data_IF_438480192992
#
_entry.id   IF_438480192992
#
_cell.length_a   1.000
_cell.length_b   1.000
_cell.length_c   1.000
_cell.angle_alpha   90.00
_cell.angle_beta   90.00
_cell.angle_gamma   90.00
#
_symmetry.space_group_name_H-M   'P 1'
#
loop_
_entity.id
_entity.type
_entity.pdbx_description
1 polymer ?
#
# COMPACT_ATOMS: atom_id res chain seq x y z
N UNK A 1 -10.56 -10.82 -0.40
CA UNK A 1 -10.57 -12.23 -1.06
C UNK A 1 -10.95 -12.87 -0.01
N UNK A 2 -11.49 -14.32 -0.08
CA UNK A 2 -11.90 -15.22 0.83
C UNK A 2 -10.79 -15.03 2.39
N UNK A 3 -9.47 -14.99 1.84
CA UNK A 3 -8.82 -15.51 2.72
C UNK A 3 -8.32 -14.04 3.90
N UNK A 4 -8.45 -12.81 2.98
CA UNK A 4 -8.65 -11.53 3.47
C UNK A 4 -9.55 -11.09 4.42
N UNK A 5 -11.21 -12.09 4.58
CA UNK A 5 -11.68 -12.10 5.06
C UNK A 5 -12.15 -12.38 6.51
N UNK A 6 -11.66 -14.30 6.24
CA UNK A 6 -11.11 -14.65 7.42
C UNK A 6 -10.09 -14.13 8.35
N UNK A 7 -8.96 -13.82 7.64
CA UNK A 7 -7.78 -12.82 8.35
C UNK A 7 -8.41 -11.72 9.63
N UNK A 8 -8.97 -10.79 8.76
CA UNK A 8 -10.05 -9.92 9.15
C UNK A 8 -10.73 -10.75 10.69
N UNK A 9 -11.89 -11.14 10.73
CA UNK A 9 -12.39 -11.84 11.34
C UNK A 9 -11.25 -12.45 12.59
N UNK A 10 -10.39 -12.97 12.51
CA UNK A 10 -9.46 -13.38 13.16
C UNK A 10 -8.78 -12.29 14.30
N UNK A 11 -8.32 -11.68 13.27
CA UNK A 11 -7.24 -10.43 13.97
C UNK A 11 -8.19 -8.95 14.55
N UNK A 12 -9.55 -9.27 14.60
CA UNK A 12 -10.69 -8.51 14.97
C UNK A 12 -11.26 -8.90 16.57
N UNK A 13 -10.93 -10.36 16.59
CA UNK A 13 -11.39 -11.47 17.54
C UNK A 13 -10.30 -11.39 18.58
N UNK A 14 -9.13 -11.26 17.72
CA UNK A 14 -8.17 -11.56 18.87
C UNK A 14 -7.61 -9.44 19.15
N UNK A 15 -8.24 -8.76 18.61
CA UNK A 15 -8.35 -7.29 19.54
C UNK A 15 -9.39 -7.22 20.33
N UNK A 16 -9.92 -8.19 20.61
CA UNK A 16 -11.14 -8.14 21.42
C UNK A 16 -12.65 -8.03 21.37
N UNK A 17 -12.78 -7.85 19.81
CA UNK A 17 -14.28 -7.71 19.52
C UNK A 17 -14.91 -8.32 18.74
N UNK A 18 -16.12 -8.80 18.72
CA UNK A 18 -16.90 -9.95 18.57
C UNK A 18 -17.29 -9.67 17.14
N UNK A 19 -16.36 -9.43 15.54
CA UNK A 19 -17.71 -8.86 14.30
C UNK A 19 -18.25 -9.53 14.01
N UNK A 20 -19.16 -9.11 13.41
CA UNK A 20 -19.87 -9.67 12.27
C UNK A 20 -19.23 -9.67 11.02
N UNK A 21 -19.75 -10.54 9.90
CA UNK A 21 -19.55 -10.65 8.54
C UNK A 21 -19.25 -9.11 8.16
N UNK A 22 -19.90 -8.63 8.02
CA UNK A 22 -20.16 -7.21 7.42
C UNK A 22 -19.10 -6.48 7.67
N UNK A 23 -18.80 -6.55 9.32
CA UNK A 23 -17.66 -5.32 10.32
C UNK A 23 -16.44 -5.93 9.00
N UNK A 24 -16.47 -7.42 9.13
CA UNK A 24 -14.98 -7.58 8.26
C UNK A 24 -14.88 -7.65 7.11
N UNK A 25 -15.89 -7.21 6.23
CA UNK A 25 -15.88 -6.10 4.75
C UNK A 25 -15.05 -5.15 4.99
N UNK A 26 -16.22 -4.37 5.65
CA UNK A 26 -15.60 -2.81 6.24
C UNK A 26 -14.41 -2.90 6.49
N UNK A 27 -14.04 -3.19 7.51
CA UNK A 27 -12.27 -3.23 7.52
C UNK A 27 -11.55 -3.55 6.71
N UNK A 28 -11.83 -4.68 5.87
CA UNK A 28 -11.16 -5.26 5.03
C UNK A 28 -10.85 -3.89 3.81
N UNK A 29 -12.40 -3.30 3.31
CA UNK A 29 -12.09 -2.04 2.59
C UNK A 29 -11.61 -1.31 2.95
N UNK A 30 -11.61 -0.69 3.95
CA UNK A 30 -11.30 0.53 4.94
C UNK A 30 -9.45 0.67 4.58
N UNK A 31 -8.79 -0.97 4.67
CA UNK A 31 -7.35 -1.27 4.53
C UNK A 31 -6.94 -0.96 3.27
N UNK A 32 -7.61 -1.54 2.25
CA UNK A 32 -7.35 -1.42 1.21
C UNK A 32 -7.57 0.26 0.45
N UNK A 33 -8.43 0.80 1.43
CA UNK A 33 -8.17 2.18 0.49
C UNK A 33 -7.08 3.01 1.35
N UNK A 34 -6.48 2.75 2.44
CA UNK A 34 -6.15 3.33 3.25
C UNK A 34 -4.21 2.73 2.71
N UNK A 35 -4.19 1.90 2.14
CA UNK A 35 -2.49 1.45 1.84
C UNK A 35 -2.77 1.82 0.41
N UNK A 36 -3.94 1.27 -0.67
CA UNK A 36 -3.75 1.96 -1.80
C UNK A 36 -2.89 3.34 -1.87
N UNK A 37 -4.38 4.67 -1.20
CA UNK A 37 -3.83 5.78 -0.63
C UNK A 37 -2.07 6.22 -0.96
N UNK A 38 -1.79 5.68 0.53
CA UNK A 38 -0.29 5.65 0.54
C UNK A 38 0.70 5.34 -0.50
N UNK A 39 0.23 4.04 -0.95
CA UNK A 39 0.81 3.60 -2.38
C UNK A 39 1.03 5.13 -2.73
N UNK A 40 0.20 5.55 -3.90
CA UNK A 40 -0.32 6.54 -4.80
C UNK A 40 0.39 7.75 -4.30
N UNK A 41 0.37 8.09 -3.15
CA UNK A 41 1.34 9.41 -2.26
C UNK A 41 2.49 9.02 -2.21
N UNK A 42 3.31 7.83 -2.28
CA UNK A 42 4.71 7.93 -2.39
C UNK A 42 4.84 7.95 -4.04
N UNK A 43 3.76 7.44 -4.82
CA UNK A 43 4.48 7.32 -6.47
C UNK A 43 4.23 8.55 -6.70
N UNK A 44 3.63 9.75 -6.43
CA UNK A 44 3.24 10.75 -6.71
C UNK A 44 4.93 11.64 -6.66
N UNK A 45 5.50 11.20 -5.32
CA UNK A 45 6.49 11.68 -4.64
C UNK A 45 7.72 11.60 -5.45
N UNK A 46 7.87 10.30 -5.80
CA UNK A 46 8.71 9.48 -6.40
C UNK A 46 8.64 9.52 -7.23
N UNK A 47 7.78 10.22 -8.14
CA UNK A 47 7.43 10.58 -9.78
C UNK A 47 8.01 11.81 -9.86
N UNK A 48 8.04 12.90 -9.11
CA UNK A 48 8.18 14.08 -8.94
C UNK A 48 9.81 14.06 -8.81
N UNK A 49 10.62 13.14 -8.08
CA UNK A 49 12.33 13.00 -7.99
C UNK A 49 12.80 12.57 -9.21
N UNK A 50 12.21 11.31 -9.52
CA UNK A 50 12.69 10.82 -11.04
C UNK A 50 12.63 11.75 -12.47
N UNK A 51 11.28 12.92 -12.02
CA UNK A 51 11.19 13.64 -13.00
C UNK A 51 12.05 15.01 -13.06
N UNK A 52 12.97 15.47 -11.51
CA UNK A 52 13.54 15.54 -11.51
C UNK A 52 14.90 15.36 -12.06
N UNK A 53 15.60 14.01 -11.51
CA UNK A 53 16.26 13.07 -11.92
C UNK A 53 16.64 13.29 -13.76
N UNK A 54 15.48 13.45 -14.23
CA UNK A 54 15.65 13.20 -15.74
C UNK A 54 15.72 15.00 -16.75
N UNK A 55 15.08 15.47 -15.77
CA UNK A 55 15.34 17.12 -16.26
C UNK A 55 16.96 17.54 -15.57
N UNK A 56 17.56 17.39 -14.97
CA UNK A 56 19.24 17.27 -14.41
C UNK A 56 19.91 16.74 -15.49
N UNK A 57 19.41 15.41 -15.90
CA UNK A 57 20.46 14.69 -16.95
C UNK A 57 20.47 15.52 -18.28
N UNK A 58 18.92 16.01 -18.84
CA UNK A 58 18.64 16.45 -19.95
C UNK A 58 18.45 15.41 -21.06
N UNK A 59 18.01 14.59 -21.04
CA UNK A 59 17.60 13.16 -21.87
C UNK A 59 16.13 13.32 -22.33
N UNK A 60 15.93 12.49 -22.94
CA UNK A 60 14.44 12.77 -23.42
C UNK A 60 13.64 11.48 -22.43
N UNK A 61 15.20 10.22 -21.89
CA UNK A 61 14.27 9.22 -21.33
C UNK A 61 14.92 8.98 -20.19
N UNK A 62 14.56 8.17 -18.80
CA UNK A 62 15.64 8.16 -17.66
C UNK A 62 15.14 6.76 -17.31
N UNK A 63 16.52 6.04 -17.47
CA UNK A 63 16.79 4.48 -16.46
C UNK A 63 17.71 5.16 -15.80
N UNK A 64 16.82 4.41 -14.83
CA UNK A 64 17.52 4.01 -13.34
C UNK A 64 16.86 3.43 -12.51
N UNK A 65 17.50 3.08 -11.47
CA UNK A 65 16.93 1.87 -10.40
C UNK A 65 16.72 2.40 -8.95
N UNK A 66 15.56 1.98 -8.55
CA UNK A 66 15.07 2.84 -7.11
C UNK A 66 15.35 1.68 -6.16
N UNK A 67 16.40 1.81 -5.32
CA UNK A 67 16.45 0.69 -4.16
C UNK A 67 15.64 0.96 -3.24
N UNK A 68 14.40 -0.23 -3.14
CA UNK A 68 13.77 -0.28 -1.66
C UNK A 68 13.72 -0.69 -0.50
N UNK A 69 13.32 -0.82 0.67
CA UNK A 69 13.82 -1.14 1.42
C UNK A 69 12.51 -0.77 2.50
N UNK A 70 11.94 -1.87 3.44
CA UNK A 70 11.01 -1.58 4.43
C UNK A 70 9.72 -2.60 4.66
N UNK A 71 9.37 -2.93 6.00
CA UNK A 71 8.75 -4.12 5.98
C UNK A 71 7.43 -4.22 5.43
N UNK A 72 6.30 -2.55 5.59
CA UNK A 72 5.38 -2.42 4.66
C UNK A 72 5.51 -2.74 2.89
N UNK A 73 6.88 -2.67 2.56
CA UNK A 73 7.04 -2.19 0.54
C UNK A 73 7.07 -4.40 0.65
N UNK A 74 7.61 -5.23 1.76
CA UNK A 74 8.06 -6.56 1.87
C UNK A 74 6.92 -7.20 1.90
N UNK A 75 5.86 -6.82 2.93
CA UNK A 75 4.52 -7.87 3.43
C UNK A 75 3.19 -7.37 3.41
N UNK A 76 3.34 -6.03 2.67
CA UNK A 76 1.49 -5.90 2.08
C UNK A 76 1.54 -6.85 0.97
N UNK A 77 0.16 -7.39 0.87
CA UNK A 77 -0.06 -8.22 -0.55
C UNK A 77 -0.81 -7.73 -1.53
#
# INVERSE_FOLDING_TARGET
SKEGLTKAKEILTRLGVEPSEDDCIAVQHVCAIVSFRSANLIAATLGAILTRLKDNKNTPRLRTTVGIDGSLYKMHP
#
